data_IF_665961457687
#
_entry.id   IF_665961457687
#
_cell.length_a   1.000
_cell.length_b   1.000
_cell.length_c   1.000
_cell.angle_alpha   90.00
_cell.angle_beta   90.00
_cell.angle_gamma   90.00
#
_symmetry.space_group_name_H-M   'P 1'
#
loop_
_entity.id
_entity.type
_entity.pdbx_description
1 polymer ?
#
# COMPACT_ATOMS: atom_id res chain seq x y z
N UNK A 1 -14.78 33.59 9.75
CA UNK A 1 -15.23 32.40 9.60
C UNK A 1 -15.46 31.98 7.89
N UNK A 2 -15.24 32.89 7.28
CA UNK A 2 -14.88 32.47 5.66
C UNK A 2 -13.54 31.62 5.52
N UNK A 3 -12.38 32.29 6.07
CA UNK A 3 -10.56 31.44 5.86
C UNK A 3 -11.27 29.93 6.31
N UNK A 4 -12.06 29.75 7.34
CA UNK A 4 -12.28 28.63 8.11
C UNK A 4 -12.80 27.06 7.17
N UNK A 5 -13.96 27.87 6.69
CA UNK A 5 -14.46 27.44 5.50
C UNK A 5 -13.97 26.94 4.88
N UNK A 6 -12.81 27.89 4.04
CA UNK A 6 -12.02 27.69 2.71
C UNK A 6 -11.00 26.63 3.06
N UNK A 7 -10.55 26.63 4.18
CA UNK A 7 -9.62 25.52 4.77
C UNK A 7 -10.18 24.06 4.70
N UNK A 8 -11.31 24.11 5.66
CA UNK A 8 -12.07 22.99 5.39
C UNK A 8 -12.19 21.89 3.97
N UNK A 9 -12.27 22.47 2.98
CA UNK A 9 -12.79 22.32 1.42
C UNK A 9 -11.34 22.26 1.10
N UNK A 10 -10.47 22.68 1.06
CA UNK A 10 -9.23 22.23 0.71
C UNK A 10 -8.60 20.85 1.36
N UNK A 11 -9.02 21.01 2.49
CA UNK A 11 -8.83 19.65 3.25
C UNK A 11 -9.58 18.13 2.75
N UNK A 12 -10.71 18.81 2.70
CA UNK A 12 -11.81 17.64 2.60
C UNK A 12 -11.33 17.71 0.81
N UNK A 13 -10.94 18.55 -0.12
CA UNK A 13 -10.56 17.86 -1.34
C UNK A 13 -8.94 17.16 -1.64
N UNK A 14 -8.64 17.43 -0.41
CA UNK A 14 -6.78 16.99 -0.43
C UNK A 14 -7.22 15.23 -0.14
N UNK A 15 -8.13 15.11 1.15
CA UNK A 15 -8.66 13.90 1.14
C UNK A 15 -9.42 13.05 -0.25
N UNK A 16 -9.86 13.39 -0.23
CA UNK A 16 -10.39 12.91 -1.66
C UNK A 16 -9.80 12.87 -2.94
N UNK A 17 -8.63 13.33 -3.24
CA UNK A 17 -7.34 12.90 -4.03
C UNK A 17 -6.62 12.17 -3.61
N UNK A 18 -6.17 12.09 -1.99
CA UNK A 18 -5.55 11.15 -2.14
C UNK A 18 -6.29 9.22 -1.54
N UNK A 19 -7.44 9.82 -1.43
CA UNK A 19 -8.64 8.53 -1.56
C UNK A 19 -8.55 7.96 -2.50
N UNK A 20 -8.47 8.60 -3.54
CA UNK A 20 -8.45 8.52 -5.30
C UNK A 20 -6.91 7.74 -5.44
N UNK A 21 -6.07 8.51 -5.07
CA UNK A 21 -4.85 8.24 -5.58
C UNK A 21 -4.74 6.33 -5.20
N UNK A 22 -4.62 6.37 -3.89
CA UNK A 22 -4.83 5.17 -3.11
C UNK A 22 -5.55 3.99 -3.57
N UNK A 23 -6.45 4.59 -3.80
CA UNK A 23 -7.65 3.09 -4.47
C UNK A 23 -6.40 2.95 -6.38
N UNK A 24 -6.31 4.29 -6.86
CA UNK A 24 -5.94 3.49 -7.90
C UNK A 24 -4.47 2.76 -8.08
N UNK A 25 -3.55 3.30 -6.85
CA UNK A 25 -2.80 2.03 -6.76
C UNK A 25 -3.11 0.88 -6.34
N UNK A 26 -4.22 0.61 -5.34
CA UNK A 26 -4.34 -0.69 -5.07
C UNK A 26 -4.83 -1.39 -6.42
N UNK A 27 -5.56 -0.70 -7.47
CA UNK A 27 -5.91 -1.24 -8.55
C UNK A 27 -4.39 -1.58 -9.36
N UNK A 28 -3.88 -0.78 -9.40
CA UNK A 28 -2.41 -1.23 -10.12
C UNK A 28 -1.69 -2.18 -9.39
N UNK A 29 -1.34 -2.57 -8.43
CA UNK A 29 -1.00 -2.99 -7.31
C UNK A 29 -1.55 -4.86 -7.66
N UNK A 30 -2.81 -4.74 -7.66
CA UNK A 30 -3.54 -5.50 -7.80
C UNK A 30 -3.82 -6.56 -9.43
N UNK A 31 -3.17 -5.54 -10.17
CA UNK A 31 -3.26 -6.47 -11.80
C UNK A 31 -1.93 -6.55 -12.12
N UNK A 32 -0.97 -5.57 -11.36
CA UNK A 32 0.64 -5.77 -11.69
C UNK A 32 0.79 -7.14 -10.56
N UNK A 33 0.07 -7.61 -9.65
CA UNK A 33 0.42 -8.79 -9.00
C UNK A 33 0.08 -9.97 -9.55
N UNK A 34 -1.27 -10.03 -10.31
CA UNK A 34 -2.23 -10.97 -11.23
C UNK A 34 -1.03 -11.25 -12.42
N UNK A 35 -0.38 -10.06 -13.25
CA UNK A 35 0.29 -10.77 -14.51
C UNK A 35 1.55 -11.06 -13.42
N UNK A 36 2.23 -11.11 -12.65
CA UNK A 36 3.39 -11.84 -12.44
C UNK A 36 3.07 -12.25 -12.04
N UNK A 37 2.07 -13.79 -10.76
CA UNK A 37 1.85 -14.59 -10.38
C UNK A 37 1.48 -15.63 -11.42
N UNK A 38 1.07 -14.74 -13.08
CA UNK A 38 0.22 -15.81 -14.13
C UNK A 38 1.51 -16.12 -14.81
N UNK A 39 2.71 -15.03 -14.80
CA UNK A 39 3.81 -15.21 -15.55
C UNK A 39 5.05 -16.36 -14.73
N UNK A 40 4.54 -16.40 -13.20
CA UNK A 40 5.78 -16.94 -12.28
C UNK A 40 5.24 -18.30 -12.04
N UNK A 41 3.56 -18.47 -12.01
CA UNK A 41 3.19 -19.89 -12.34
C UNK A 41 3.23 -19.96 -10.22
N UNK A 42 3.66 -19.34 -9.12
CA UNK A 42 3.79 -19.88 -8.15
C UNK A 42 2.99 -19.03 -7.50
N UNK A 43 1.96 -19.11 -7.16
CA UNK A 43 0.65 -18.57 -5.97
C UNK A 43 1.81 -17.93 -4.77
N UNK A 44 1.68 -17.02 -4.48
CA UNK A 44 2.12 -16.33 -3.05
C UNK A 44 3.75 -15.88 -3.75
N UNK A 45 4.30 -16.24 -4.33
CA UNK A 45 5.69 -15.84 -4.19
C UNK A 45 6.10 -14.03 -4.31
N UNK A 46 5.25 -13.30 -4.51
CA UNK A 46 5.48 -12.02 -4.08
C UNK A 46 5.03 -11.63 -2.74
N UNK A 47 4.31 -12.25 -2.03
CA UNK A 47 4.08 -12.50 -0.53
C UNK A 47 5.65 -12.92 -0.10
N UNK A 48 6.26 -13.78 -0.16
CA UNK A 48 7.38 -14.55 0.37
C UNK A 48 8.40 -13.71 -0.36
N UNK A 49 8.27 -12.89 -0.86
CA UNK A 49 9.52 -12.24 -1.75
C UNK A 49 9.44 -10.90 -0.73
N UNK A 50 8.71 -10.66 -0.70
CA UNK A 50 8.87 -9.29 0.22
C UNK A 50 8.62 -9.46 1.73
N UNK A 51 8.61 -10.85 1.92
CA UNK A 51 8.65 -11.10 3.79
C UNK A 51 10.67 -11.46 3.84
N UNK A 52 11.10 -12.12 2.55
CA UNK A 52 12.30 -12.12 2.21
C UNK A 52 13.47 -11.33 2.42
N UNK A 53 12.73 -9.98 1.76
CA UNK A 53 13.73 -8.80 1.47
C UNK A 53 13.44 -7.99 2.85
N UNK A 54 12.46 -8.12 3.03
CA UNK A 54 12.39 -7.44 5.08
C UNK A 54 13.25 -8.01 5.82
N UNK A 55 13.34 -9.30 5.79
CA UNK A 55 14.11 -9.77 6.69
C UNK A 55 15.44 -10.00 6.72
N UNK A 56 15.47 -9.08 5.50
CA UNK A 56 17.35 -9.01 4.64
C UNK A 56 17.65 -7.38 5.08
N UNK A 57 16.68 -7.13 4.36
CA UNK A 57 17.05 -5.21 5.04
C UNK A 57 15.70 -4.46 5.21
N UNK A 58 16.01 -3.32 5.77
CA UNK A 58 15.06 -2.18 6.29
C UNK A 58 14.39 -1.80 4.66
N UNK A 59 13.42 -2.51 3.83
CA UNK A 59 12.83 -1.87 2.68
C UNK A 59 11.86 -0.43 2.28
N UNK A 60 11.92 0.15 3.76
CA UNK A 60 11.27 1.58 3.88
C UNK A 60 12.50 1.88 4.87
N UNK A 61 13.14 3.20 4.26
CA UNK A 61 14.27 3.86 4.73
C UNK A 61 12.86 5.44 5.62
N UNK A 62 12.44 5.27 6.61
CA UNK A 62 12.07 6.69 6.85
C UNK A 62 12.84 7.65 7.09
N UNK A 63 12.74 8.64 6.70
CA UNK A 63 13.14 10.08 6.84
C UNK A 63 12.69 10.70 7.99
N UNK A 64 12.04 10.73 8.67
CA UNK A 64 11.66 11.15 10.16
C UNK A 64 11.19 10.20 10.94
N UNK A 65 11.01 10.72 12.32
CA UNK A 65 10.39 9.69 13.77
C UNK A 65 9.17 9.20 12.89
N UNK A 66 8.69 7.79 12.93
CA UNK A 66 7.42 7.48 12.16
C UNK A 66 6.79 7.19 13.74
N UNK A 67 5.30 6.98 13.60
CA UNK A 67 4.64 7.18 15.12
C UNK A 67 5.19 5.65 15.78
N UNK A 68 5.11 4.70 17.09
CA UNK A 68 5.29 3.62 16.98
C UNK A 68 4.36 2.61 16.72
N UNK A 69 4.48 1.50 16.23
CA UNK A 69 3.73 0.53 15.25
C UNK A 69 3.10 1.00 14.21
N UNK A 70 3.69 2.10 13.23
CA UNK A 70 3.31 2.19 12.27
C UNK A 70 4.15 1.51 11.28
N UNK A 71 5.54 1.30 11.48
CA UNK A 71 5.95 0.30 9.79
C UNK A 71 5.68 -1.20 10.64
N UNK A 72 4.99 -1.84 11.82
CA UNK A 72 4.14 -3.00 11.61
C UNK A 72 3.01 -2.59 10.68
N UNK A 73 1.87 -2.08 11.17
CA UNK A 73 0.74 -1.50 10.31
C UNK A 73 1.05 -1.25 8.63
N UNK A 74 2.08 -0.59 8.57
CA UNK A 74 2.51 -0.70 7.24
C UNK A 74 2.90 -1.96 6.42
N UNK A 75 3.44 -2.90 6.83
CA UNK A 75 3.98 -4.61 6.34
C UNK A 75 2.73 -5.21 6.31
N UNK A 76 1.91 -5.19 7.29
CA UNK A 76 0.50 -5.57 7.35
C UNK A 76 -0.46 -5.30 5.87
N UNK A 77 -0.46 -3.72 5.84
CA UNK A 77 -0.94 -3.31 4.73
C UNK A 77 -0.46 -3.92 3.61
N UNK A 78 0.80 -3.93 3.46
CA UNK A 78 1.40 -4.30 2.21
C UNK A 78 1.05 -5.66 1.66
N UNK A 79 1.36 -6.54 3.06
CA UNK A 79 1.48 -8.00 2.60
C UNK A 79 -0.05 -8.28 2.40
N UNK A 80 -1.32 -7.72 2.79
CA UNK A 80 -2.75 -7.60 2.60
C UNK A 80 -2.26 -7.42 1.18
N UNK A 81 -2.00 -6.29 0.38
CA UNK A 81 -2.46 -6.08 -1.03
C UNK A 81 -1.54 -6.45 -2.03
N UNK A 82 -0.39 -7.21 -1.75
CA UNK A 82 0.52 -8.59 -1.87
C UNK A 82 -0.17 -9.53 -2.40
N UNK A 83 -0.94 -10.45 -1.16
CA UNK A 83 -2.03 -11.18 -0.75
C UNK A 83 -3.33 -11.32 -1.40
N UNK A 84 -3.51 -10.14 -1.93
CA UNK A 84 -5.29 -10.52 -2.55
C UNK A 84 -5.49 -11.16 -3.82
N UNK A 85 -4.65 -10.89 -4.27
CA UNK A 85 -4.14 -11.53 -5.79
C UNK A 85 -4.73 -13.63 -5.46
N UNK A 86 -3.96 -13.92 -4.34
CA UNK A 86 -4.43 -15.05 -3.95
C UNK A 86 -5.68 -15.76 -3.57
N UNK A 87 -6.89 -14.99 -3.44
CA UNK A 87 -8.04 -15.18 -2.94
C UNK A 87 -9.56 -15.51 -3.99
N UNK A 88 -9.31 -14.81 -5.54
CA UNK A 88 -9.62 -15.70 -6.44
C UNK A 88 -9.22 -16.42 -6.61
N UNK A 89 -9.14 -17.73 -6.72
CA UNK A 89 -9.04 -18.73 -7.07
C UNK A 89 -10.22 -20.06 -6.75
#
# INVERSE_FOLDING_TARGET
MADLNERIEILERTLDDMNLDLHASKVAINVLSTVITSMSGEPGLLERSYEQTRSSAPLVKFNHPVQEGYEEKLTERIVNLLSFSQQKA
#
